data_IF_734947822769
#
_entry.id   IF_734947822769
#
_cell.length_a   1.000
_cell.length_b   1.000
_cell.length_c   1.000
_cell.angle_alpha   90.00
_cell.angle_beta   90.00
_cell.angle_gamma   90.00
#
_symmetry.space_group_name_H-M   'P 1'
#
loop_
_entity.id
_entity.type
_entity.pdbx_description
1 polymer ?
#
# COMPACT_ATOMS: atom_id res chain seq x y z
N UNK A 1 -25.50 4.58 -35.25
CA UNK A 1 -24.72 4.24 -34.65
C UNK A 1 -25.05 4.61 -33.32
N UNK A 2 -25.82 3.05 -32.92
CA UNK A 2 -26.41 3.05 -31.31
C UNK A 2 -24.95 3.49 -30.03
N UNK A 3 -26.02 4.72 -29.80
CA UNK A 3 -24.83 5.35 -28.37
C UNK A 3 -25.01 4.04 -27.05
N UNK A 4 -23.72 4.21 -26.91
CA UNK A 4 -23.76 2.97 -25.52
C UNK A 4 -23.65 4.06 -24.43
N UNK A 5 -24.54 4.40 -23.52
CA UNK A 5 -24.23 5.37 -22.03
C UNK A 5 -23.49 4.28 -21.47
N UNK A 6 -22.33 4.78 -20.54
CA UNK A 6 -22.07 4.21 -19.54
C UNK A 6 -22.21 5.08 -18.13
N UNK A 7 -23.10 3.92 -17.18
CA UNK A 7 -22.72 4.74 -15.96
C UNK A 7 -22.55 4.16 -14.72
N UNK A 8 -21.88 4.79 -13.76
CA UNK A 8 -20.84 4.02 -12.97
C UNK A 8 -22.41 4.40 -11.82
N UNK A 9 -22.43 3.23 -10.55
CA UNK A 9 -22.98 3.11 -9.62
C UNK A 9 -22.69 4.44 -8.81
N UNK A 10 -23.13 5.24 -7.88
CA UNK A 10 -23.21 6.36 -7.27
C UNK A 10 -22.10 5.80 -6.24
N UNK A 11 -22.48 4.41 -5.35
CA UNK A 11 -21.24 3.55 -4.65
C UNK A 11 -19.99 3.60 -5.19
N UNK A 12 -19.65 3.62 -6.20
CA UNK A 12 -18.32 3.88 -7.07
C UNK A 12 -17.30 5.27 -6.42
N UNK A 13 -18.25 6.19 -6.19
CA UNK A 13 -17.64 7.18 -4.72
C UNK A 13 -16.66 6.69 -3.91
N UNK A 14 -16.97 5.37 -3.20
CA UNK A 14 -16.11 4.86 -2.04
C UNK A 14 -15.00 4.45 -2.76
N UNK A 15 -14.98 3.77 -3.83
CA UNK A 15 -13.65 3.08 -4.80
C UNK A 15 -13.10 4.36 -4.61
N UNK A 16 -13.21 5.67 -5.15
CA UNK A 16 -12.67 6.86 -5.48
C UNK A 16 -11.86 7.47 -4.23
N UNK A 17 -12.65 7.35 -2.87
CA UNK A 17 -12.14 7.76 -1.79
C UNK A 17 -10.83 6.73 -1.23
N UNK A 18 -11.20 5.30 -1.57
CA UNK A 18 -10.32 4.43 -1.11
C UNK A 18 -8.90 4.22 -1.91
N UNK A 19 -9.16 4.87 -3.25
CA UNK A 19 -7.84 5.04 -3.82
C UNK A 19 -7.41 5.81 -3.91
N UNK A 20 -7.89 7.47 -3.22
CA UNK A 20 -7.36 8.67 -3.31
C UNK A 20 -6.84 8.12 -1.37
N UNK A 21 -6.93 7.42 -0.74
CA UNK A 21 -6.33 7.11 0.93
C UNK A 21 -5.25 6.44 0.31
N UNK A 22 -5.02 5.85 -0.81
CA UNK A 22 -3.79 5.30 -0.86
C UNK A 22 -2.55 6.23 -1.63
N UNK A 23 -3.21 7.52 -2.29
CA UNK A 23 -2.11 8.49 -2.50
C UNK A 23 -1.25 9.56 -1.50
N UNK A 24 -2.83 9.40 -0.17
CA UNK A 24 -2.13 10.19 1.12
C UNK A 24 -1.32 9.22 1.52
N UNK A 25 -1.60 7.96 1.72
CA UNK A 25 -0.71 7.02 2.48
C UNK A 25 0.97 7.24 1.69
N UNK A 26 0.94 7.32 0.37
CA UNK A 26 1.95 6.91 -0.02
C UNK A 26 2.91 8.28 0.31
N UNK A 27 2.42 9.53 0.09
CA UNK A 27 3.32 10.84 1.14
C UNK A 27 3.46 10.32 2.25
N UNK A 28 2.81 9.48 3.34
CA UNK A 28 3.04 9.57 4.82
C UNK A 28 3.95 8.62 4.90
N UNK A 29 4.23 7.77 3.82
CA UNK A 29 5.40 7.13 3.87
C UNK A 29 6.58 7.31 3.39
N UNK A 30 6.81 8.69 2.55
CA UNK A 30 7.96 9.68 2.04
C UNK A 30 7.89 10.55 3.61
N UNK A 31 7.36 11.30 4.32
CA UNK A 31 7.22 11.66 5.33
C UNK A 31 8.27 10.72 6.48
N UNK A 32 7.74 9.61 6.71
CA UNK A 32 8.48 8.52 7.35
C UNK A 32 9.68 8.08 6.99
N UNK A 33 9.94 8.14 5.65
CA UNK A 33 11.06 7.71 5.36
C UNK A 33 11.91 9.18 6.06
N UNK A 34 11.65 10.25 5.26
CA UNK A 34 12.53 11.76 5.27
C UNK A 34 12.63 11.92 7.32
N UNK A 35 11.83 11.96 7.42
CA UNK A 35 12.13 12.25 9.00
C UNK A 35 13.39 10.78 10.02
N UNK A 36 13.04 9.77 9.84
CA UNK A 36 14.83 9.03 9.74
C UNK A 36 15.69 8.95 9.55
N UNK A 37 15.86 8.98 8.15
CA UNK A 37 16.84 9.69 7.15
C UNK A 37 17.61 11.22 8.17
N UNK A 38 16.77 12.42 8.50
CA UNK A 38 17.34 13.66 8.97
C UNK A 38 17.88 13.38 10.26
N UNK A 39 16.92 12.48 11.45
CA UNK A 39 17.61 11.73 12.61
C UNK A 39 19.26 10.85 12.10
N UNK A 40 19.44 10.11 11.08
CA UNK A 40 20.09 9.42 10.78
C UNK A 40 21.77 10.45 10.00
N UNK A 41 21.54 11.61 9.77
CA UNK A 41 22.30 12.40 8.94
C UNK A 41 22.53 11.48 7.82
N UNK A 42 21.70 10.92 7.38
CA UNK A 42 22.44 10.31 6.03
C UNK A 42 22.10 11.46 4.73
N UNK A 43 23.23 12.04 4.20
CA UNK A 43 23.64 12.81 3.02
C UNK A 43 22.58 12.12 1.85
N UNK A 44 22.32 13.21 1.07
CA UNK A 44 22.10 13.00 -0.40
C UNK A 44 23.21 12.66 -1.10
N UNK A 45 23.02 11.79 -2.29
CA UNK A 45 22.27 11.13 -2.78
C UNK A 45 21.99 9.33 -2.18
N UNK A 46 22.68 9.25 -1.15
CA UNK A 46 22.46 7.93 -0.90
C UNK A 46 21.09 7.67 -0.09
N UNK A 47 20.30 6.57 -0.44
CA UNK A 47 19.37 5.87 -0.66
C UNK A 47 18.80 5.01 0.80
N UNK A 48 20.20 4.78 0.90
CA UNK A 48 19.60 3.75 2.14
C UNK A 48 21.33 4.27 3.14
N UNK A 49 21.68 4.22 4.53
CA UNK A 49 22.26 4.14 5.00
C UNK A 49 23.20 2.81 4.94
N UNK A 50 24.45 2.51 4.93
CA UNK A 50 25.75 1.57 5.02
C UNK A 50 25.16 0.41 5.94
N UNK A 51 25.59 -0.55 5.82
CA UNK A 51 25.39 -1.83 6.87
C UNK A 51 25.49 -1.89 8.15
N UNK A 52 27.27 -1.27 8.21
CA UNK A 52 28.28 -0.85 9.18
C UNK A 52 27.77 0.33 9.88
N UNK A 53 26.59 1.26 9.56
CA UNK A 53 26.16 2.63 9.91
C UNK A 53 24.98 1.86 10.68
N UNK A 54 24.30 1.45 10.00
CA UNK A 54 23.14 0.59 10.52
C UNK A 54 23.33 -0.08 11.66
N UNK A 55 24.13 -0.93 11.59
CA UNK A 55 24.68 -2.00 12.80
C UNK A 55 24.29 -1.35 13.81
N UNK A 56 25.53 -0.20 14.26
CA UNK A 56 25.49 0.58 15.59
C UNK A 56 24.84 1.77 15.78
N UNK A 57 23.91 2.21 14.81
CA UNK A 57 22.92 3.27 14.82
C UNK A 57 21.83 3.30 14.83
N UNK A 58 20.70 3.52 15.69
CA UNK A 58 19.38 3.29 15.44
C UNK A 58 18.74 4.10 14.43
N UNK A 59 19.04 5.19 14.65
CA UNK A 59 17.96 5.70 13.55
C UNK A 59 18.51 5.58 12.13
N UNK A 60 19.68 5.36 11.91
CA UNK A 60 20.29 4.50 10.50
C UNK A 60 19.73 3.52 10.22
N UNK A 61 19.28 2.61 11.37
CA UNK A 61 18.28 1.58 11.27
C UNK A 61 17.36 1.68 10.76
N UNK A 62 16.46 2.50 11.33
CA UNK A 62 14.91 2.80 11.09
C UNK A 62 14.42 3.79 10.11
N UNK A 63 16.32 4.11 9.69
CA UNK A 63 16.04 4.70 8.29
C UNK A 63 15.95 3.91 6.78
N UNK A 64 16.54 2.64 6.98
CA UNK A 64 16.49 1.72 5.99
C UNK A 64 15.50 1.03 6.17
N UNK A 65 14.62 0.72 7.35
CA UNK A 65 13.07 0.37 7.56
C UNK A 65 12.20 1.03 6.84
N UNK A 66 12.55 2.18 7.05
CA UNK A 66 11.50 2.84 6.36
C UNK A 66 11.47 3.28 5.05
N UNK A 67 12.65 3.01 4.52
CA UNK A 67 13.18 3.13 2.98
C UNK A 67 12.57 1.85 2.52
N UNK A 68 12.71 0.73 2.87
CA UNK A 68 12.03 -0.61 2.45
C UNK A 68 10.23 -0.89 2.63
N UNK A 69 10.09 -0.24 3.55
CA UNK A 69 8.19 -0.40 3.94
C UNK A 69 8.01 0.76 2.51
N UNK A 70 8.67 1.48 2.41
CA UNK A 70 8.42 2.49 1.35
C UNK A 70 8.55 1.94 -0.03
N UNK A 71 9.31 1.55 -0.73
CA UNK A 71 9.28 1.01 -1.58
C UNK A 71 8.63 -0.49 -1.53
N UNK A 72 8.26 -1.39 -0.49
CA UNK A 72 7.37 -2.27 -0.80
C UNK A 72 6.33 -2.28 -0.83
N UNK A 73 6.02 -0.41 -1.02
CA UNK A 73 4.79 0.18 -0.84
C UNK A 73 4.21 0.76 -2.15
N UNK A 74 5.19 1.06 -2.77
CA UNK A 74 5.51 1.26 -4.39
C UNK A 74 5.30 0.12 -5.70
N UNK A 75 6.04 -1.17 -4.81
CA UNK A 75 6.21 -2.29 -5.46
C UNK A 75 4.53 -2.57 -5.54
N UNK A 76 4.13 -2.56 -4.34
CA UNK A 76 2.55 -3.12 -4.79
C UNK A 76 1.56 -1.97 -4.99
N UNK A 77 1.56 -0.99 -4.68
CA UNK A 77 0.80 0.12 -4.80
C UNK A 77 -0.44 0.09 -6.23
N UNK A 78 0.54 0.45 -7.38
CA UNK A 78 0.02 0.11 -8.75
C UNK A 78 -0.84 -1.17 -9.03
N UNK A 79 -0.61 -1.93 -8.39
CA UNK A 79 -1.24 -3.31 -8.94
C UNK A 79 -2.77 -3.46 -8.16
N UNK A 80 -2.22 -2.83 -6.73
CA UNK A 80 -3.77 -2.86 -6.06
C UNK A 80 -4.68 -1.87 -6.56
N UNK A 81 -4.14 -0.98 -6.78
CA UNK A 81 -4.62 0.72 -7.61
C UNK A 81 -5.90 -0.04 -8.57
N UNK A 82 -4.70 -0.03 -9.37
CA UNK A 82 -5.57 -1.20 -10.89
C UNK A 82 -6.16 -1.90 -10.63
N UNK A 83 -6.91 -3.22 -9.15
CA UNK A 83 -7.58 -4.01 -9.03
C UNK A 83 -8.71 -3.86 -8.10
N UNK A 84 -8.44 -2.76 -7.36
CA UNK A 84 -9.51 -1.72 -6.51
C UNK A 84 -10.14 -1.01 -7.81
N UNK A 85 -9.72 -0.37 -8.84
CA UNK A 85 -10.82 0.61 -9.74
C UNK A 85 -11.48 -0.35 -10.20
N UNK A 86 -10.91 -1.45 -10.99
CA UNK A 86 -11.24 -2.71 -11.74
C UNK A 86 -12.64 -3.28 -11.10
N UNK A 87 -12.13 -4.24 -10.02
CA UNK A 87 -13.41 -5.00 -9.38
C UNK A 87 -14.09 -3.52 -8.73
N UNK A 88 -13.66 -2.48 -7.91
CA UNK A 88 -15.07 -1.66 -8.08
C UNK A 88 -16.14 -0.94 -9.23
N UNK A 89 -16.06 -1.35 -10.17
CA UNK A 89 -17.04 -1.41 -11.40
C UNK A 89 -18.55 -1.82 -11.15
N UNK A 90 -17.78 -3.23 -10.61
CA UNK A 90 -19.14 -4.91 -10.27
C UNK A 90 -19.09 -4.52 -8.68
N UNK A 91 -18.30 -4.46 -8.04
CA UNK A 91 -18.63 -4.35 -6.79
C UNK A 91 -17.89 -3.04 -5.50
N UNK A 92 -18.46 -2.08 -5.83
CA UNK A 92 -18.14 -0.91 -5.34
C UNK A 92 -17.78 -0.54 -4.46
N UNK A 93 -18.79 -1.59 -3.37
CA UNK A 93 -18.90 -1.33 -1.65
C UNK A 93 -17.58 -2.11 -1.31
N UNK A 94 -17.65 -3.20 -1.90
CA UNK A 94 -16.94 -4.32 -1.48
C UNK A 94 -15.22 -4.06 -1.55
N UNK A 95 -15.26 -3.31 -2.80
CA UNK A 95 -13.83 -3.02 -3.33
C UNK A 95 -12.76 -1.91 -2.68
N UNK A 96 -13.88 -1.29 -2.18
CA UNK A 96 -13.73 0.31 -1.09
C UNK A 96 -13.34 -0.73 -0.25
N UNK A 97 -13.89 -1.27 0.58
CA UNK A 97 -13.76 -2.10 1.64
C UNK A 97 -12.50 -2.53 2.30
N UNK A 98 -11.75 -3.23 0.78
CA UNK A 98 -10.91 -4.23 0.64
C UNK A 98 -9.53 -3.20 0.35
N UNK A 99 -10.00 -2.41 0.14
CA UNK A 99 -9.39 -1.03 -0.66
C UNK A 99 -8.48 -0.35 0.38
N UNK A 100 -9.53 0.01 1.25
CA UNK A 100 -9.46 0.59 2.97
C UNK A 100 -8.36 -0.49 3.87
N UNK A 101 -9.28 -1.86 4.03
CA UNK A 101 -8.34 -3.00 4.57
C UNK A 101 -6.62 -2.85 4.11
N UNK A 102 -6.96 -2.88 2.47
CA UNK A 102 -5.16 -2.80 2.11
C UNK A 102 -4.52 -1.58 2.76
N UNK A 103 -4.63 -0.31 2.51
CA UNK A 103 -4.24 0.93 3.15
C UNK A 103 -4.11 0.82 4.99
N UNK A 104 -5.28 0.24 5.28
CA UNK A 104 -4.45 0.60 6.61
C UNK A 104 -3.52 -1.00 7.09
N UNK A 105 -3.48 -2.37 6.33
CA UNK A 105 -2.35 -3.05 6.76
C UNK A 105 -0.76 -2.34 6.26
N UNK A 106 -1.01 -1.90 5.15
CA UNK A 106 0.18 -0.78 4.60
C UNK A 106 0.59 0.23 5.61
N UNK A 107 -0.20 0.98 6.52
CA UNK A 107 -0.10 1.97 7.38
C UNK A 107 0.71 1.05 8.25
N UNK A 108 0.23 0.27 9.20
CA UNK A 108 0.47 -0.83 10.24
C UNK A 108 2.33 -1.39 9.75
N UNK A 109 2.02 -1.95 8.40
CA UNK A 109 3.31 -2.40 7.87
C UNK A 109 4.61 -1.29 8.16
N UNK A 110 4.37 -0.40 7.55
CA UNK A 110 5.42 1.06 7.34
C UNK A 110 5.52 1.22 9.23
N UNK A 111 4.84 1.65 10.08
CA UNK A 111 4.25 1.77 11.54
C UNK A 111 5.71 1.12 12.42
N UNK A 112 5.58 -0.52 11.96
CA UNK A 112 5.85 -1.74 12.59
C UNK A 112 7.51 -1.71 12.43
N UNK A 113 7.42 -1.60 10.87
CA UNK A 113 8.92 -2.21 10.53
C UNK A 113 9.89 -0.84 10.83
N UNK A 114 9.44 0.20 11.28
CA UNK A 114 10.60 1.64 11.52
C UNK A 114 10.64 1.69 13.15
N UNK A 115 9.75 0.88 13.86
CA UNK A 115 9.43 0.86 15.47
C UNK A 115 10.39 -0.18 15.87
N UNK A 116 11.59 0.39 16.74
CA UNK A 116 12.37 -0.62 17.53
C UNK A 116 11.99 -1.09 18.77
N UNK A 117 10.69 -1.11 19.25
CA UNK A 117 9.60 -1.94 20.08
C UNK A 117 9.43 -2.99 19.60
N UNK A 118 9.64 -3.29 18.27
CA UNK A 118 9.66 -4.64 17.90
C UNK A 118 11.26 -5.55 17.83
N UNK A 119 12.10 -4.61 18.08
CA UNK A 119 13.61 -5.37 17.90
C UNK A 119 13.96 -5.57 16.65
N UNK A 120 15.21 -5.01 16.61
CA UNK A 120 16.37 -5.07 15.23
C UNK A 120 15.98 -6.37 14.51
N UNK A 121 15.69 -6.56 13.66
CA UNK A 121 14.97 -7.64 12.76
C UNK A 121 13.64 -7.53 11.79
N UNK A 122 13.48 -6.35 11.99
CA UNK A 122 12.40 -6.35 11.01
C UNK A 122 10.74 -7.11 11.01
N UNK A 123 11.00 -7.54 12.29
CA UNK A 123 9.78 -8.56 12.73
C UNK A 123 8.21 -7.58 12.95
N UNK A 124 8.00 -6.35 13.22
CA UNK A 124 7.43 -4.91 13.04
C UNK A 124 5.98 -5.11 11.61
N UNK A 125 6.61 -5.52 11.01
CA UNK A 125 6.32 -5.58 9.39
C UNK A 125 4.98 -6.31 9.54
N UNK A 126 5.11 -7.45 10.39
CA UNK A 126 3.74 -8.13 10.37
C UNK A 126 2.71 -7.95 10.63
N UNK A 127 2.95 -6.84 11.89
CA UNK A 127 1.76 -6.42 12.08
C UNK A 127 0.98 -6.11 10.55
N UNK A 128 1.01 -5.12 9.55
CA UNK A 128 0.48 -5.15 8.48
C UNK A 128 0.30 -6.37 7.53
N UNK A 129 0.08 -7.47 8.17
CA UNK A 129 0.11 -8.62 7.04
C UNK A 129 -1.82 -8.74 6.51
N UNK A 130 -2.56 -8.41 7.66
CA UNK A 130 -3.89 -7.80 6.83
C UNK A 130 -4.29 -7.09 5.57
N UNK A 131 -2.38 -6.59 4.83
CA UNK A 131 -3.03 -5.72 3.47
C UNK A 131 -3.21 -6.87 2.74
N UNK A 132 -2.62 -8.20 2.90
CA UNK A 132 -2.73 -9.11 2.05
C UNK A 132 -4.07 -9.85 2.11
N UNK A 133 -5.14 -9.86 2.78
CA UNK A 133 -6.86 -10.13 2.83
C UNK A 133 -7.11 -8.85 1.52
N UNK A 134 -6.90 -7.75 1.85
CA UNK A 134 -7.36 -6.99 0.94
C UNK A 134 -6.90 -7.00 -0.36
N UNK A 135 -5.42 -7.01 -0.98
CA UNK A 135 -5.08 -7.16 -2.02
C UNK A 135 -5.61 -8.55 -2.56
N UNK A 136 -5.36 -9.68 -2.18
CA UNK A 136 -5.69 -10.87 -2.74
C UNK A 136 -6.99 -10.65 -2.89
N UNK A 137 -8.23 -10.27 -1.92
CA UNK A 137 -9.75 -10.22 -1.95
C UNK A 137 -9.63 -9.17 -3.59
N UNK A 138 -8.87 -8.13 -3.96
CA UNK A 138 -9.39 -7.41 -5.09
C UNK A 138 -8.93 -7.79 -6.15
N UNK A 139 -7.78 -8.87 -5.84
CA UNK A 139 -7.56 -9.53 -7.32
C UNK A 139 -8.39 -10.92 -7.49
N UNK A 140 -9.32 -11.34 -6.87
CA UNK A 140 -10.11 -12.57 -6.71
C UNK A 140 -11.17 -11.41 -7.28
N UNK A 141 -11.76 -10.59 -6.94
CA UNK A 141 -13.13 -9.80 -7.39
C UNK A 141 -12.61 -9.87 -8.93
N UNK A 142 -11.35 -8.87 -9.11
CA UNK A 142 -11.26 -8.68 -10.62
C UNK A 142 -10.82 -9.95 -11.37
N UNK A 143 -10.63 -11.16 -11.16
CA UNK A 143 -10.12 -12.31 -11.67
C UNK A 143 -12.02 -13.12 -11.89
N UNK A 144 -12.68 -13.15 -11.10
CA UNK A 144 -14.31 -12.99 -11.27
C UNK A 144 -14.84 -12.20 -12.22
N UNK A 145 -14.65 -10.85 -11.92
CA UNK A 145 -15.46 -9.95 -13.10
C UNK A 145 -14.92 -10.52 -14.47
N UNK A 146 -13.55 -10.53 -14.65
CA UNK A 146 -13.07 -10.90 -15.54
C UNK A 146 -13.63 -12.38 -16.36
N UNK A 147 -13.51 -13.36 -15.69
CA UNK A 147 -14.00 -14.62 -15.88
C UNK A 147 -15.92 -14.13 -16.14
N UNK A 148 -16.53 -13.70 -15.79
CA UNK A 148 -17.97 -13.97 -15.71
C UNK A 148 -18.25 -13.25 -16.94
N UNK A 149 -17.64 -12.15 -17.62
CA UNK A 149 -17.29 -11.08 -18.84
C UNK A 149 -17.41 -12.34 -20.17
N UNK A 150 -16.21 -13.22 -19.82
CA UNK A 150 -15.89 -14.47 -21.09
C UNK A 150 -16.86 -15.37 -20.63
N UNK A 151 -17.18 -16.02 -19.82
CA UNK A 151 -18.17 -16.96 -19.55
C UNK A 151 -19.86 -16.27 -19.83
N UNK A 152 -20.30 -15.38 -19.78
CA UNK A 152 -21.21 -14.73 -20.05
C UNK A 152 -22.55 -14.94 -19.04
N UNK A 153 -22.46 -14.60 -17.35
CA UNK A 153 -23.10 -14.62 -16.74
C UNK A 153 -22.71 -13.23 -15.79
#
# INVERSE_FOLDING_TARGET
>A
MSTVSFTLSQDYGYVILAATSTFILNTIHGFNTGKFRKAAAIAYPAPYASNEVAKDNDDAYRFNCAQRAHANYTENHTSVLATLLIAGIQFPRVAAGLGATWAVGRYFYMSGYSNLAYGRGGKGRYRGMISYIGQLGLLGLTIYSGLGMILGW
#
